data_IF_039010408340
#
_entry.id   IF_039010408340
#
_cell.length_a   1.000
_cell.length_b   1.000
_cell.length_c   1.000
_cell.angle_alpha   90.00
_cell.angle_beta   90.00
_cell.angle_gamma   90.00
#
_symmetry.space_group_name_H-M   'P 1'
#
loop_
_entity.id
_entity.type
_entity.pdbx_description
1 polymer ?
#
# COMPACT_ATOMS: atom_id res chain seq x y z
N UNK A 1 32.86 21.00 60.39
CA UNK A 1 31.46 20.15 59.88
C UNK A 1 31.03 20.21 58.66
N UNK A 2 31.66 20.35 56.76
CA UNK A 2 31.73 20.94 55.74
C UNK A 2 30.54 19.96 54.81
N UNK A 3 29.43 20.02 54.52
CA UNK A 3 28.65 19.79 53.48
C UNK A 3 28.96 20.26 52.33
N UNK A 4 29.05 19.12 51.21
CA UNK A 4 29.62 19.53 49.93
C UNK A 4 27.84 19.13 49.47
N UNK A 5 27.17 20.21 48.70
CA UNK A 5 26.29 20.11 48.18
C UNK A 5 26.33 19.64 46.77
N UNK A 6 25.81 18.49 45.99
CA UNK A 6 26.31 17.67 44.84
C UNK A 6 24.77 18.21 44.00
N UNK A 7 25.57 19.22 42.76
CA UNK A 7 24.54 19.63 41.86
C UNK A 7 24.39 18.39 40.29
N UNK A 8 23.00 17.65 40.46
CA UNK A 8 22.87 17.22 38.93
C UNK A 8 22.74 17.92 38.31
N UNK A 9 23.67 18.17 37.20
CA UNK A 9 23.10 18.27 36.04
C UNK A 9 22.46 17.41 34.93
N UNK A 10 21.63 18.05 34.64
CA UNK A 10 20.06 17.20 33.96
C UNK A 10 20.42 17.67 32.42
N UNK A 11 21.45 16.58 31.68
CA UNK A 11 21.71 16.60 30.21
C UNK A 11 19.66 16.62 29.78
N UNK A 12 19.58 17.63 29.20
CA UNK A 12 17.90 17.62 28.40
C UNK A 12 18.64 17.56 26.97
N UNK A 13 18.29 16.43 26.56
CA UNK A 13 18.48 15.80 25.31
C UNK A 13 17.62 16.34 24.24
N UNK A 14 18.00 17.51 23.25
CA UNK A 14 16.69 18.23 22.28
C UNK A 14 16.31 16.80 21.41
N UNK A 15 15.18 16.49 21.69
CA UNK A 15 14.47 15.87 20.37
C UNK A 15 14.74 16.53 19.46
N UNK A 16 16.06 15.63 18.81
CA UNK A 16 16.09 16.41 17.15
C UNK A 16 15.21 15.39 16.46
N UNK A 17 14.02 16.73 16.13
CA UNK A 17 12.60 16.23 15.01
C UNK A 17 13.73 15.36 13.70
N UNK A 18 12.96 14.60 13.20
CA UNK A 18 13.49 13.76 12.25
C UNK A 18 12.82 14.65 10.67
N UNK A 19 14.41 15.19 10.36
CA UNK A 19 14.20 15.98 9.40
C UNK A 19 13.86 15.08 8.19
N UNK A 20 12.72 15.15 7.37
CA UNK A 20 12.26 14.23 6.47
C UNK A 20 12.95 14.63 5.31
N UNK A 21 13.42 13.86 4.39
CA UNK A 21 14.20 13.71 3.23
C UNK A 21 13.21 14.99 2.15
N UNK A 22 13.77 16.14 2.09
CA UNK A 22 12.89 17.06 0.88
C UNK A 22 13.41 16.13 -0.48
N UNK A 23 11.87 15.63 -0.71
CA UNK A 23 11.77 14.98 -1.78
C UNK A 23 11.43 15.89 -2.86
N UNK A 24 11.23 17.46 -2.64
CA UNK A 24 11.29 18.50 -3.66
C UNK A 24 12.12 18.10 -4.96
N UNK A 25 13.29 17.50 -4.75
CA UNK A 25 14.36 17.11 -5.60
C UNK A 25 14.10 16.06 -6.42
N UNK A 26 12.87 15.10 -6.22
CA UNK A 26 13.27 13.80 -6.57
C UNK A 26 12.77 13.73 -8.15
N UNK A 27 12.23 14.84 -8.82
CA UNK A 27 11.95 14.54 -10.16
C UNK A 27 12.44 16.09 -10.64
N UNK A 28 13.43 16.38 -11.81
CA UNK A 28 14.13 17.39 -11.85
C UNK A 28 12.26 18.38 -12.47
N UNK A 29 12.66 19.83 -12.91
CA UNK A 29 11.81 20.76 -12.75
C UNK A 29 11.29 20.39 -14.85
N UNK A 30 12.53 20.37 -15.47
CA UNK A 30 11.79 19.49 -16.84
C UNK A 30 10.98 18.58 -17.06
N UNK A 31 11.66 17.53 -16.52
CA UNK A 31 10.71 16.19 -16.37
C UNK A 31 9.01 16.43 -15.69
N UNK A 32 9.29 17.39 -14.89
CA UNK A 32 7.24 17.54 -14.11
C UNK A 32 6.37 18.88 -15.24
N UNK A 33 7.17 19.31 -15.97
CA UNK A 33 6.66 19.82 -17.14
C UNK A 33 6.14 19.31 -18.11
N UNK A 34 7.26 18.55 -18.34
CA UNK A 34 6.77 17.40 -19.77
C UNK A 34 5.80 16.65 -19.23
N UNK A 35 5.65 16.26 -18.14
CA UNK A 35 4.07 15.58 -17.34
C UNK A 35 3.11 16.29 -16.91
N UNK A 36 3.50 17.67 -17.04
CA UNK A 36 2.16 18.42 -16.53
C UNK A 36 1.85 18.32 -18.15
N UNK A 37 2.36 18.98 -18.94
CA UNK A 37 1.25 18.79 -20.15
C UNK A 37 0.79 17.43 -20.63
N UNK A 38 0.94 16.14 -20.34
CA UNK A 38 0.31 15.33 -20.79
C UNK A 38 -0.84 14.97 -19.60
N UNK A 39 -0.59 15.44 -18.68
CA UNK A 39 -1.52 14.58 -17.42
C UNK A 39 -2.76 16.16 -17.54
N UNK A 40 -2.66 17.23 -17.37
CA UNK A 40 -3.06 18.36 -17.26
C UNK A 40 -4.84 18.19 -17.64
N UNK A 41 -4.48 17.95 -19.09
CA UNK A 41 -6.19 17.72 -20.12
C UNK A 41 -6.85 16.30 -19.35
N UNK A 42 -6.32 15.77 -18.69
CA UNK A 42 -7.07 14.29 -18.60
C UNK A 42 -7.46 14.72 -16.93
N UNK A 43 -6.12 15.38 -16.37
CA UNK A 43 -6.98 15.73 -14.56
C UNK A 43 -8.09 16.68 -14.57
N UNK A 44 -7.44 17.89 -15.72
CA UNK A 44 -9.26 18.42 -15.76
C UNK A 44 -10.38 17.55 -16.27
N UNK A 45 -10.34 16.74 -17.33
CA UNK A 45 -11.43 15.96 -17.60
C UNK A 45 -12.16 15.81 -16.32
N UNK A 46 -11.23 14.20 -15.98
CA UNK A 46 -11.61 13.77 -14.58
C UNK A 46 -12.37 14.75 -13.71
N UNK A 47 -11.73 15.42 -13.19
CA UNK A 47 -12.57 16.40 -12.17
C UNK A 47 -13.72 17.08 -12.74
N UNK A 48 -13.77 17.47 -13.78
CA UNK A 48 -15.05 17.94 -14.35
C UNK A 48 -16.06 17.23 -14.64
N UNK A 49 -15.98 16.18 -15.24
CA UNK A 49 -16.58 15.15 -15.66
C UNK A 49 -16.97 13.91 -14.63
N UNK A 50 -16.07 13.43 -14.38
CA UNK A 50 -16.05 12.44 -13.50
C UNK A 50 -16.80 12.81 -12.07
N UNK A 51 -16.16 13.96 -11.35
CA UNK A 51 -15.75 14.54 -10.39
C UNK A 51 -17.44 15.37 -10.10
N UNK A 52 -17.35 16.57 -10.58
CA UNK A 52 -18.31 17.92 -10.65
C UNK A 52 -19.59 16.88 -11.17
N UNK A 53 -19.08 16.05 -12.52
CA UNK A 53 -20.75 15.79 -13.24
C UNK A 53 -20.70 14.65 -12.59
N UNK A 54 -20.71 14.26 -11.80
CA UNK A 54 -21.43 13.40 -10.34
C UNK A 54 -22.20 13.93 -9.11
N UNK A 55 -21.90 15.24 -9.09
CA UNK A 55 -22.62 16.07 -8.17
C UNK A 55 -24.78 15.83 -8.90
N UNK A 56 -25.29 15.98 -7.22
CA UNK A 56 -26.25 16.60 -7.24
C UNK A 56 -26.20 17.27 -7.98
N UNK A 57 -27.84 18.30 -8.39
CA UNK A 57 -28.09 19.77 -8.50
C UNK A 57 -27.54 20.51 -6.99
N UNK A 58 -28.57 19.75 -5.97
CA UNK A 58 -27.77 20.29 -4.51
C UNK A 58 -26.54 20.13 -4.13
N UNK A 59 -26.17 18.85 -4.53
CA UNK A 59 -24.42 18.93 -3.69
C UNK A 59 -23.90 20.79 -4.53
N UNK A 60 -23.61 20.47 -5.77
CA UNK A 60 -22.96 21.21 -6.96
C UNK A 60 -23.35 22.53 -6.66
N UNK A 61 -24.90 22.77 -5.73
CA UNK A 61 -24.84 24.38 -5.71
C UNK A 61 -24.24 25.11 -4.42
N UNK A 62 -24.52 23.52 -3.43
CA UNK A 62 -23.25 23.54 -2.31
C UNK A 62 -22.38 24.26 -2.46
N UNK A 63 -21.41 23.69 -2.94
CA UNK A 63 -20.10 22.99 -3.46
C UNK A 63 -19.53 24.60 -3.78
N UNK A 64 -20.57 25.03 -4.96
CA UNK A 64 -20.08 26.48 -5.61
C UNK A 64 -19.49 26.27 -6.72
N UNK A 65 -18.74 27.17 -6.74
CA UNK A 65 -17.24 27.59 -8.00
C UNK A 65 -16.02 27.19 -6.99
N UNK A 66 -15.53 25.87 -7.66
CA UNK A 66 -14.25 25.09 -7.41
C UNK A 66 -13.55 24.95 -8.07
N UNK A 67 -12.13 25.09 -8.09
CA UNK A 67 -11.47 24.73 -9.53
C UNK A 67 -10.29 23.69 -8.69
N UNK A 68 -9.55 23.40 -10.31
CA UNK A 68 -8.35 22.25 -10.12
C UNK A 68 -7.18 23.35 -9.99
N UNK A 69 -6.29 23.27 -9.31
CA UNK A 69 -5.18 23.54 -9.39
C UNK A 69 -3.81 22.48 -9.63
N UNK A 70 -2.85 22.63 -10.70
CA UNK A 70 -2.06 21.67 -10.60
C UNK A 70 -0.72 22.11 -10.90
N UNK A 71 -0.09 22.89 -9.75
CA UNK A 71 1.06 23.23 -9.60
C UNK A 71 2.39 21.89 -9.62
N UNK A 72 3.38 22.59 -10.26
CA UNK A 72 4.93 21.64 -10.87
C UNK A 72 4.74 20.69 -9.49
N UNK A 73 4.77 20.99 -8.26
CA UNK A 73 5.30 20.70 -6.70
C UNK A 73 4.30 20.80 -5.34
N UNK A 74 4.58 20.41 -4.13
CA UNK A 74 4.09 20.68 -3.05
C UNK A 74 4.67 22.00 -2.99
N UNK A 75 4.30 22.58 -1.75
CA UNK A 75 4.53 23.99 -1.29
C UNK A 75 4.00 23.47 -0.08
N UNK A 76 5.19 24.35 0.82
CA UNK A 76 4.79 24.29 2.41
C UNK A 76 4.98 23.39 3.32
N UNK A 77 4.50 23.00 4.04
CA UNK A 77 4.93 22.04 5.72
C UNK A 77 4.71 20.73 4.57
N UNK A 78 3.83 20.68 3.32
CA UNK A 78 3.59 19.11 3.00
C UNK A 78 4.83 18.82 1.80
N UNK A 79 5.57 19.75 1.25
CA UNK A 79 6.59 19.41 0.80
C UNK A 79 7.48 18.17 0.43
N UNK A 80 7.22 17.83 2.01
CA UNK A 80 8.44 16.13 2.23
C UNK A 80 7.50 14.80 1.61
N UNK A 81 6.03 15.81 1.40
CA UNK A 81 5.15 13.92 1.10
C UNK A 81 4.90 13.96 -0.18
N UNK A 82 5.67 12.88 -0.87
CA UNK A 82 5.07 13.00 -2.10
C UNK A 82 4.08 11.91 -2.70
N UNK A 83 3.30 12.34 -2.05
CA UNK A 83 1.76 11.94 -2.04
C UNK A 83 0.47 12.90 -1.33
N UNK A 84 1.35 14.23 -1.82
CA UNK A 84 0.32 15.16 -1.22
C UNK A 84 -0.88 15.69 -2.14
N UNK A 85 -1.53 15.38 -1.75
CA UNK A 85 -2.98 16.07 -2.53
C UNK A 85 -3.51 16.86 -1.39
N UNK A 86 -4.65 17.84 -1.82
CA UNK A 86 -5.18 18.76 -0.58
C UNK A 86 -6.24 19.84 -1.09
N UNK A 87 -6.66 20.54 -0.13
CA UNK A 87 -7.51 21.56 -0.51
C UNK A 87 -7.56 22.36 0.13
N UNK A 88 -7.46 23.86 -0.84
CA UNK A 88 -7.56 24.66 -0.06
C UNK A 88 -9.07 25.39 0.46
N UNK A 89 -9.05 26.94 0.52
CA UNK A 89 -10.58 27.48 0.38
C UNK A 89 -11.60 27.09 -0.48
N UNK A 90 -10.73 27.21 -1.97
CA UNK A 90 -11.59 26.84 -3.04
C UNK A 90 -10.86 25.71 -4.21
N UNK A 91 -10.10 25.57 -3.85
CA UNK A 91 -9.32 24.82 -4.73
C UNK A 91 -8.57 23.43 -4.53
N UNK A 92 -9.23 22.40 -5.48
CA UNK A 92 -8.25 21.24 -4.87
C UNK A 92 -6.90 21.11 -5.82
N UNK A 93 -5.66 20.76 -5.08
CA UNK A 93 -4.35 21.08 -5.36
C UNK A 93 -3.78 19.56 -5.38
N UNK A 94 -3.42 19.67 -7.14
CA UNK A 94 -2.79 18.06 -7.62
C UNK A 94 -1.59 17.87 -7.76
N UNK A 95 -0.15 18.73 -6.80
CA UNK A 95 0.83 18.78 -7.79
C UNK A 95 1.26 17.86 -8.64
N UNK A 96 2.04 17.89 -9.73
CA UNK A 96 1.99 17.42 -10.85
C UNK A 96 3.59 16.11 -10.22
N UNK A 97 4.49 15.93 -9.25
CA UNK A 97 5.22 15.66 -8.45
C UNK A 97 4.24 14.78 -7.94
N UNK A 98 3.30 14.78 -7.03
CA UNK A 98 2.60 13.89 -6.83
C UNK A 98 1.60 13.15 -7.61
N UNK A 99 1.27 13.61 -8.34
CA UNK A 99 0.53 12.51 -9.59
C UNK A 99 1.25 11.79 -9.95
N UNK A 100 2.77 12.30 -10.56
CA UNK A 100 3.88 11.28 -11.33
C UNK A 100 4.49 10.61 -10.66
N UNK A 101 4.70 10.81 -9.24
CA UNK A 101 4.77 9.96 -8.18
C UNK A 101 4.35 8.51 -8.23
N UNK A 102 2.45 8.46 -8.11
CA UNK A 102 1.69 7.64 -8.04
C UNK A 102 1.46 7.15 -9.19
N UNK A 103 1.76 7.92 -10.16
CA UNK A 103 1.99 6.77 -11.57
C UNK A 103 3.08 6.15 -12.05
N UNK A 104 4.12 6.43 -11.45
CA UNK A 104 5.62 5.42 -11.51
C UNK A 104 5.58 3.97 -10.06
N UNK A 105 4.65 4.39 -9.01
CA UNK A 105 4.65 3.20 -8.55
C UNK A 105 2.93 2.38 -8.81
N UNK A 106 2.04 3.11 -9.48
CA UNK A 106 0.95 2.03 -10.15
C UNK A 106 1.74 1.33 -11.46
N UNK A 107 2.22 1.92 -12.11
CA UNK A 107 3.08 1.10 -13.40
C UNK A 107 4.27 0.14 -12.64
N UNK A 108 4.81 0.40 -11.52
CA UNK A 108 5.35 -0.70 -10.74
C UNK A 108 4.60 -1.78 -10.58
N UNK A 109 3.58 -1.07 -9.75
CA UNK A 109 3.09 -2.65 -8.99
C UNK A 109 1.97 -3.31 -10.25
N UNK A 110 1.61 -2.58 -11.50
CA UNK A 110 1.25 -3.28 -12.31
C UNK A 110 2.39 -4.45 -12.97
N UNK A 111 3.94 -3.79 -13.24
CA UNK A 111 4.74 -4.88 -13.35
C UNK A 111 4.87 -6.02 -12.72
N UNK A 112 5.25 -5.76 -11.58
CA UNK A 112 5.08 -7.02 -10.91
C UNK A 112 4.05 -7.69 -10.63
N UNK A 113 3.12 -7.64 -10.80
CA UNK A 113 1.78 -8.33 -11.01
C UNK A 113 1.64 -9.10 -12.01
N UNK A 114 1.94 -8.43 -12.76
CA UNK A 114 2.19 -9.06 -14.43
C UNK A 114 2.98 -10.41 -14.46
N UNK A 115 4.25 -10.70 -13.92
CA UNK A 115 5.21 -11.26 -13.84
C UNK A 115 5.21 -12.60 -12.56
N UNK A 116 4.37 -12.09 -11.41
CA UNK A 116 3.75 -12.81 -10.43
C UNK A 116 5.18 -12.55 -9.36
N UNK A 117 5.52 -11.57 -9.51
CA UNK A 117 6.62 -11.16 -8.98
C UNK A 117 6.36 -10.52 -7.13
N UNK A 118 6.87 -10.03 -5.85
CA UNK A 118 6.35 -9.48 -4.73
C UNK A 118 5.90 -8.25 -5.49
N UNK A 119 5.00 -7.63 -5.00
CA UNK A 119 4.69 -6.39 -4.75
C UNK A 119 5.40 -5.61 -3.56
N UNK A 120 6.25 -6.50 -2.60
CA UNK A 120 6.08 -5.88 -1.73
C UNK A 120 7.54 -4.78 -1.37
N UNK A 121 8.71 -5.45 -2.33
CA UNK A 121 10.00 -4.27 -2.90
C UNK A 121 8.64 -2.89 -2.94
N UNK A 122 7.96 -2.89 -4.03
CA UNK A 122 7.27 -1.21 -4.33
C UNK A 122 7.39 -0.27 -2.91
N UNK A 123 6.69 -1.35 -1.74
CA UNK A 123 6.29 -0.91 -0.19
C UNK A 123 7.40 -0.45 0.36
N UNK A 124 8.26 -1.14 0.62
CA UNK A 124 10.23 -1.35 1.14
C UNK A 124 10.59 -0.04 0.22
N UNK A 125 10.39 0.46 -0.84
CA UNK A 125 10.84 1.39 -1.47
C UNK A 125 10.45 2.80 -1.11
N UNK A 126 9.01 2.58 -0.97
CA UNK A 126 8.30 4.12 -0.05
C UNK A 126 8.83 4.00 1.13
N UNK A 127 9.08 3.32 2.10
CA UNK A 127 9.17 3.19 3.65
C UNK A 127 10.71 3.35 3.17
N UNK A 128 11.71 3.05 2.24
CA UNK A 128 13.29 3.58 2.28
C UNK A 128 13.30 5.59 1.67
N UNK A 129 12.11 5.56 1.21
CA UNK A 129 12.12 7.41 1.51
C UNK A 129 12.14 8.07 2.24
N UNK A 130 11.34 7.28 3.14
CA UNK A 130 10.99 8.02 4.72
C UNK A 130 12.30 8.06 5.31
N UNK A 131 13.21 7.27 5.17
CA UNK A 131 13.93 6.73 6.57
C UNK A 131 15.80 7.34 6.26
N UNK A 132 15.80 7.09 4.75
CA UNK A 132 17.22 7.73 3.91
C UNK A 132 16.95 8.93 3.57
N UNK A 133 17.68 9.66 4.45
CA UNK A 133 18.46 11.43 4.24
C UNK A 133 19.45 11.52 3.28
N UNK A 134 19.55 12.72 2.51
CA UNK A 134 20.64 12.67 1.79
C UNK A 134 21.56 12.99 2.64
N UNK A 135 21.78 13.11 3.62
CA UNK A 135 23.13 13.18 5.16
C UNK A 135 23.63 11.88 5.08
N UNK A 136 23.60 11.09 3.77
CA UNK A 136 23.78 9.52 4.46
C UNK A 136 25.55 9.66 3.22
N UNK A 137 26.40 8.95 3.71
CA UNK A 137 27.37 8.61 2.96
C UNK A 137 27.08 8.28 1.50
N UNK A 138 27.41 8.97 1.04
CA UNK A 138 27.28 8.64 -1.27
C UNK A 138 25.79 8.80 -1.77
N UNK A 139 25.18 9.08 -0.46
CA UNK A 139 23.85 9.38 -1.53
C UNK A 139 23.71 10.83 -2.29
N UNK A 140 24.19 11.54 -3.20
CA UNK A 140 23.74 12.37 -3.54
C UNK A 140 22.53 12.85 -4.08
N UNK A 141 21.12 11.84 -4.58
CA UNK A 141 20.37 11.77 -5.07
C UNK A 141 19.40 10.75 -4.42
N UNK A 142 17.95 10.71 -4.03
CA UNK A 142 17.13 9.78 -4.08
C UNK A 142 16.83 9.31 -4.97
N UNK A 143 16.99 7.81 -5.49
CA UNK A 143 16.72 6.95 -6.99
C UNK A 143 15.15 7.38 -7.34
N UNK A 144 14.80 7.48 -8.46
CA UNK A 144 13.65 7.80 -9.32
C UNK A 144 12.79 6.48 -8.70
N UNK A 145 11.31 5.83 -8.78
CA UNK A 145 10.82 5.06 -8.59
C UNK A 145 11.40 3.78 -9.28
N UNK A 146 10.72 3.71 -10.53
CA UNK A 146 11.01 3.02 -11.34
C UNK A 146 12.43 2.19 -11.82
N UNK A 147 13.99 3.29 -11.54
CA UNK A 147 15.03 3.17 -11.21
C UNK A 147 15.23 1.82 -10.13
N UNK A 148 15.09 2.67 -8.81
CA UNK A 148 15.16 1.68 -8.05
C UNK A 148 14.52 0.29 -8.08
N UNK A 149 13.18 0.42 -8.67
CA UNK A 149 12.42 -1.39 -8.60
C UNK A 149 12.91 -1.75 -9.77
N UNK A 150 14.15 -1.59 -10.54
CA UNK A 150 14.53 -2.05 -11.81
C UNK A 150 13.13 -2.21 -13.19
N UNK A 151 12.24 -1.35 -12.96
CA UNK A 151 11.10 -1.28 -13.90
C UNK A 151 11.41 -0.35 -14.91
N UNK A 152 11.18 -1.38 -16.09
CA UNK A 152 11.46 -0.64 -17.37
C UNK A 152 10.63 1.10 -17.19
N UNK A 153 11.26 2.22 -17.83
CA UNK A 153 10.29 3.34 -18.49
C UNK A 153 9.28 3.17 -19.26
N UNK A 154 9.50 2.42 -20.39
CA UNK A 154 8.42 2.00 -20.51
C UNK A 154 7.75 0.56 -21.19
N UNK A 155 7.91 -0.01 -19.64
CA UNK A 155 6.94 -0.91 -19.29
C UNK A 155 5.51 -1.00 -19.96
N UNK A 156 4.92 0.02 -19.91
CA UNK A 156 3.51 0.01 -20.44
C UNK A 156 3.21 -0.19 -21.80
N UNK A 157 4.54 0.18 -22.76
CA UNK A 157 4.56 -0.55 -24.31
C UNK A 157 5.43 -1.87 -24.24
N UNK A 158 5.63 -2.10 -23.34
CA UNK A 158 6.14 -3.85 -23.43
C UNK A 158 4.83 -5.22 -23.40
N UNK A 159 3.98 -4.48 -22.15
CA UNK A 159 3.00 -5.25 -22.05
C UNK A 159 1.82 -4.46 -21.75
N UNK A 160 0.45 -5.02 -22.99
CA UNK A 160 -0.69 -4.02 -22.64
C UNK A 160 -1.26 -4.74 -21.30
N UNK A 161 -1.16 -5.53 -20.59
CA UNK A 161 -2.18 -5.64 -19.57
C UNK A 161 -1.35 -4.95 -18.38
N UNK A 162 0.19 -4.81 -18.21
CA UNK A 162 0.87 -3.79 -17.11
C UNK A 162 0.06 -2.90 -17.84
N UNK A 163 -0.18 -1.80 -18.81
CA UNK A 163 -0.54 -0.59 -19.07
C UNK A 163 -2.08 -0.19 -18.91
N UNK A 164 -3.02 -1.28 -18.91
CA UNK A 164 -4.04 -1.26 -18.78
C UNK A 164 -4.16 -1.49 -16.89
N UNK A 165 -3.75 -2.25 -16.53
CA UNK A 165 -3.85 -1.78 -14.57
C UNK A 165 -2.74 -1.17 -14.15
N UNK A 166 -2.29 -0.34 -14.71
CA UNK A 166 -1.33 0.58 -13.90
C UNK A 166 -2.73 2.00 -14.48
N UNK A 167 -2.89 2.06 -15.65
CA UNK A 167 -4.45 2.80 -15.93
C UNK A 167 -5.15 2.85 -15.12
N UNK A 168 -5.61 1.45 -14.99
CA UNK A 168 -6.50 1.44 -13.80
C UNK A 168 -6.26 2.07 -12.65
N UNK A 169 -5.12 2.16 -12.28
CA UNK A 169 -4.37 2.28 -10.20
C UNK A 169 -4.80 3.63 -10.14
N UNK A 170 -3.91 3.67 -11.64
CA UNK A 170 -4.07 5.57 -11.56
C UNK A 170 -4.96 5.96 -11.40
N UNK A 171 -5.97 6.02 -12.89
CA UNK A 171 -7.02 6.86 -13.06
C UNK A 171 -8.07 6.97 -11.80
N UNK A 172 -8.32 5.47 -11.31
CA UNK A 172 -9.68 5.65 -9.96
C UNK A 172 -8.85 5.96 -8.80
N UNK A 173 -7.73 5.82 -8.90
CA UNK A 173 -6.63 6.78 -7.48
C UNK A 173 -7.35 7.73 -7.92
N UNK A 174 -6.61 8.82 -8.82
CA UNK A 174 -6.70 10.12 -8.64
C UNK A 174 -8.46 10.46 -9.28
N UNK A 175 -8.88 9.75 -9.37
CA UNK A 175 -10.87 10.59 -9.29
C UNK A 175 -11.18 10.50 -8.07
N UNK A 176 -11.08 9.18 -7.34
CA UNK A 176 -11.40 9.31 -6.07
C UNK A 176 -10.53 9.88 -4.97
N UNK A 177 -8.98 10.25 -5.19
CA UNK A 177 -8.72 11.80 -4.21
C UNK A 177 -9.04 12.87 -4.42
N UNK A 178 -9.72 13.04 -5.82
CA UNK A 178 -10.41 14.63 -6.60
C UNK A 178 -11.40 14.97 -5.68
N UNK A 179 -12.57 13.44 -5.39
CA UNK A 179 -13.70 13.37 -5.15
C UNK A 179 -13.67 13.70 -3.43
N UNK A 180 -12.41 12.91 -2.48
CA UNK A 180 -11.87 13.16 -1.08
C UNK A 180 -11.52 14.43 -0.83
N UNK A 181 -10.49 15.55 -1.77
CA UNK A 181 -10.32 17.11 -1.64
C UNK A 181 -12.24 17.78 -1.55
N UNK A 182 -12.37 17.18 -2.68
CA UNK A 182 -13.99 17.72 -3.30
C UNK A 182 -14.94 17.80 -2.16
N UNK A 183 -14.69 16.72 -1.72
CA UNK A 183 -15.61 16.81 -0.32
C UNK A 183 -15.07 17.23 1.09
N UNK A 184 -14.41 17.75 1.68
CA UNK A 184 -13.73 19.12 1.95
C UNK A 184 -14.34 20.02 1.78
N UNK A 185 -14.27 20.56 0.29
CA UNK A 185 -14.94 21.72 0.18
C UNK A 185 -16.15 22.19 0.71
N UNK A 186 -16.64 21.07 0.35
CA UNK A 186 -18.54 20.56 0.25
C UNK A 186 -19.19 20.77 1.57
N UNK A 187 -18.49 20.03 2.69
CA UNK A 187 -18.59 19.78 3.86
C UNK A 187 -18.11 20.80 4.58
N UNK A 188 -17.34 22.31 4.17
CA UNK A 188 -16.45 23.42 4.59
C UNK A 188 -15.88 22.96 5.67
N UNK A 189 -15.04 21.88 5.19
CA UNK A 189 -13.85 21.47 6.84
C UNK A 189 -12.78 22.40 6.24
N UNK A 190 -12.69 22.81 7.40
CA UNK A 190 -11.21 23.60 7.28
C UNK A 190 -9.99 23.46 7.12
N UNK A 191 -9.52 24.06 5.73
CA UNK A 191 -8.30 23.97 5.34
C UNK A 191 -7.02 23.88 5.98
N UNK A 192 -6.04 22.69 5.81
CA UNK A 192 -4.82 22.43 6.42
C UNK A 192 -4.13 23.63 7.24
N UNK A 193 -3.78 25.12 6.52
CA UNK A 193 -3.86 26.27 7.47
C UNK A 193 -4.34 26.75 8.61
N UNK A 194 -5.39 26.31 9.23
CA UNK A 194 -6.07 26.73 10.15
C UNK A 194 -6.11 26.15 11.57
N UNK A 195 -4.99 25.31 11.73
CA UNK A 195 -4.54 25.34 13.14
C UNK A 195 -5.73 24.14 13.59
N UNK A 196 -6.56 23.55 13.05
CA UNK A 196 -7.62 22.42 13.30
C UNK A 196 -7.40 21.45 14.29
N UNK A 197 -8.05 20.98 14.90
CA UNK A 197 -7.88 19.97 16.36
C UNK A 197 -7.72 18.48 15.24
N UNK A 198 -6.72 17.45 15.39
CA UNK A 198 -6.43 16.26 14.58
C UNK A 198 -7.80 15.72 14.98
N UNK A 199 -8.54 15.75 16.52
CA UNK A 199 -9.84 14.65 16.56
C UNK A 199 -10.61 15.69 15.68
N UNK A 200 -10.41 16.75 14.93
CA UNK A 200 -11.56 17.61 14.56
C UNK A 200 -11.33 16.70 12.52
N UNK A 201 -9.94 17.15 12.36
CA UNK A 201 -9.53 16.42 10.96
C UNK A 201 -9.85 15.17 10.67
N UNK A 202 -9.66 14.25 11.75
CA UNK A 202 -10.27 12.57 11.70
C UNK A 202 -11.68 12.96 11.47
N UNK A 203 -12.26 13.73 12.23
CA UNK A 203 -14.11 13.60 12.08
C UNK A 203 -14.67 14.21 10.47
N UNK A 204 -13.73 14.74 9.78
CA UNK A 204 -14.18 15.01 8.33
C UNK A 204 -13.70 14.25 7.94
N UNK A 205 -12.49 13.27 7.63
CA UNK A 205 -12.05 12.25 6.92
C UNK A 205 -12.89 11.17 6.50
N UNK A 206 -13.93 10.88 7.30
CA UNK A 206 -14.86 10.00 7.14
C UNK A 206 -15.90 9.99 6.40
N UNK A 207 -16.79 11.49 6.59
CA UNK A 207 -17.52 12.07 5.26
C UNK A 207 -17.18 12.41 4.27
N UNK A 208 -15.50 12.62 4.21
CA UNK A 208 -14.99 12.69 2.89
C UNK A 208 -14.16 11.55 2.02
N UNK A 209 -14.23 10.59 3.00
CA UNK A 209 -14.09 8.96 2.25
C UNK A 209 -15.33 8.25 1.61
N UNK A 210 -16.37 8.64 2.61
CA UNK A 210 -17.73 8.19 1.89
C UNK A 210 -18.32 8.98 0.70
N UNK A 211 -18.35 10.49 0.91
CA UNK A 211 -18.37 10.65 -0.22
C UNK A 211 -17.88 10.34 -1.78
N UNK A 212 -15.83 10.46 -1.41
CA UNK A 212 -15.71 10.33 -2.41
C UNK A 212 -15.93 8.73 -2.81
N UNK A 213 -16.17 7.42 -2.66
CA UNK A 213 -16.83 6.21 -2.11
C UNK A 213 -17.95 6.68 -3.10
N UNK A 214 -19.00 7.31 -2.70
CA UNK A 214 -20.32 7.46 -3.58
C UNK A 214 -20.41 8.36 -4.81
N UNK A 215 -19.61 9.11 -5.21
CA UNK A 215 -19.14 9.45 -6.14
C UNK A 215 -18.69 8.39 -7.51
N UNK A 216 -17.95 7.51 -6.87
CA UNK A 216 -17.00 6.49 -7.63
C UNK A 216 -18.39 5.57 -8.07
N UNK A 217 -19.33 5.37 -7.02
CA UNK A 217 -20.91 4.42 -6.84
C UNK A 217 -21.23 4.78 -7.88
N UNK A 218 -21.79 6.08 -8.09
CA UNK A 218 -22.61 6.94 -9.24
C UNK A 218 -21.64 6.65 -10.25
N UNK A 219 -20.78 6.40 -10.53
CA UNK A 219 -20.06 5.89 -11.99
C UNK A 219 -19.67 4.50 -12.26
N UNK A 220 -20.15 4.27 -11.51
CA UNK A 220 -20.22 2.49 -11.79
C UNK A 220 -18.30 2.34 -11.94
N UNK A 221 -17.40 2.91 -11.07
CA UNK A 221 -15.97 2.64 -10.93
C UNK A 221 -15.66 2.05 -9.76
N UNK A 222 -14.84 1.04 -9.56
CA UNK A 222 -14.25 0.61 -8.62
C UNK A 222 -12.81 1.36 -8.30
N UNK A 223 -12.67 1.58 -6.90
CA UNK A 223 -11.74 2.50 -6.32
C UNK A 223 -10.80 1.74 -5.97
N UNK A 224 -9.87 1.02 -7.45
CA UNK A 224 -9.06 0.03 -6.77
C UNK A 224 -7.52 1.09 -6.49
N UNK A 225 -7.40 2.03 -7.14
CA UNK A 225 -6.27 3.08 -6.91
C UNK A 225 -6.68 3.52 -5.70
N UNK A 226 -7.64 3.85 -4.87
CA UNK A 226 -7.55 4.13 -3.86
C UNK A 226 -6.94 3.52 -2.80
N UNK A 227 -6.72 1.91 -2.80
CA UNK A 227 -6.34 1.25 -2.33
C UNK A 227 -4.86 1.05 -2.19
N UNK A 228 -4.35 1.07 -3.15
CA UNK A 228 -2.83 1.21 -3.98
C UNK A 228 -2.32 2.84 -2.75
N UNK A 229 -3.03 3.89 -2.84
CA UNK A 229 -3.19 4.79 -2.29
C UNK A 229 -2.84 4.72 -0.93
N UNK A 230 -3.60 4.34 -0.49
CA UNK A 230 -3.41 4.10 1.05
C UNK A 230 -2.52 3.23 1.41
N UNK A 231 -2.04 2.05 1.18
CA UNK A 231 -1.05 1.23 1.07
C UNK A 231 -0.16 2.30 0.88
N UNK A 232 -0.06 2.95 -0.21
CA UNK A 232 1.30 3.70 0.10
C UNK A 232 1.39 4.47 0.93
N UNK A 233 0.58 5.35 1.67
CA UNK A 233 0.50 6.33 2.68
C UNK A 233 1.17 5.29 3.79
N UNK A 234 0.23 4.15 4.12
CA UNK A 234 0.73 3.27 5.76
C UNK A 234 2.04 2.96 5.25
N UNK A 235 2.81 3.02 4.41
CA UNK A 235 4.26 2.95 4.40
C UNK A 235 4.89 3.82 4.76
N UNK A 236 4.61 5.30 3.97
CA UNK A 236 5.07 6.52 4.19
C UNK A 236 4.74 7.06 4.92
N UNK A 237 3.89 6.73 5.92
CA UNK A 237 3.71 7.81 7.56
C UNK A 237 4.51 7.36 8.35
N UNK A 238 4.37 8.28 9.36
CA UNK A 238 5.43 7.47 10.96
C UNK A 238 4.93 6.43 10.97
N UNK A 239 6.02 5.66 11.92
CA UNK A 239 5.67 4.79 12.71
C UNK A 239 5.62 4.93 14.11
N UNK A 240 4.73 4.31 14.89
CA UNK A 240 5.30 4.09 16.19
C UNK A 240 6.17 3.60 16.66
N UNK A 241 7.34 3.28 16.08
CA UNK A 241 8.91 2.74 16.43
C UNK A 241 9.30 3.90 16.30
N UNK A 242 9.09 4.99 15.26
CA UNK A 242 9.93 6.44 15.35
C UNK A 242 9.95 7.47 16.44
N UNK A 243 9.15 6.71 17.48
CA UNK A 243 8.82 7.46 18.61
C UNK A 243 9.79 7.24 19.58
N UNK A 244 10.33 8.20 20.92
CA UNK A 244 11.43 7.21 21.98
C UNK A 244 10.27 7.11 22.90
N UNK A 245 8.90 7.46 22.38
CA UNK A 245 7.59 6.59 23.83
C UNK A 245 6.46 6.56 23.14
N UNK A 246 5.39 5.91 23.73
CA UNK A 246 4.02 6.10 23.48
C UNK A 246 3.32 7.45 23.51
N UNK A 247 3.84 8.25 24.71
CA UNK A 247 3.33 9.44 24.72
C UNK A 247 3.65 10.22 23.54
N UNK A 248 5.08 10.28 22.94
CA UNK A 248 5.67 11.06 21.94
C UNK A 248 4.85 10.54 20.27
N UNK A 249 4.43 9.28 20.59
CA UNK A 249 3.72 8.38 19.51
C UNK A 249 2.09 9.31 19.56
N UNK A 250 1.73 9.29 20.60
CA UNK A 250 0.28 9.94 20.68
C UNK A 250 0.40 11.54 20.34
N UNK A 251 1.62 12.33 20.93
CA UNK A 251 1.44 13.54 20.66
C UNK A 251 1.62 13.97 19.43
N UNK A 252 2.40 12.52 18.62
CA UNK A 252 2.77 13.42 17.09
C UNK A 252 1.06 12.96 15.98
N UNK A 253 0.27 11.69 17.06
CA UNK A 253 -1.04 11.52 16.62
C UNK A 253 -1.91 12.92 16.34
N UNK A 254 -1.68 13.39 17.58
CA UNK A 254 -2.48 14.74 18.14
C UNK A 254 -1.43 16.19 17.50
N UNK A 255 -0.73 15.91 16.91
CA UNK A 255 0.05 17.06 16.37
C UNK A 255 0.46 17.19 14.83
N UNK A 256 0.24 16.27 14.22
CA UNK A 256 1.40 15.70 12.49
C UNK A 256 0.37 15.30 11.83
N UNK A 257 -0.79 14.69 12.05
CA UNK A 257 -1.44 13.62 11.59
C UNK A 257 -1.99 14.13 10.49
N UNK A 258 -2.09 14.74 9.60
CA UNK A 258 -3.40 15.34 8.86
C UNK A 258 -3.16 14.11 7.26
N UNK A 259 -4.50 13.66 7.08
CA UNK A 259 -4.85 12.19 6.07
C UNK A 259 -3.83 11.33 6.67
N UNK A 260 -3.90 11.08 7.46
CA UNK A 260 -2.95 9.98 7.63
C UNK A 260 -4.16 8.65 7.78
N UNK A 261 -3.50 7.56 7.62
CA UNK A 261 -4.47 6.41 7.20
C UNK A 261 -4.70 6.12 8.68
N UNK A 262 -5.77 6.35 9.34
CA UNK A 262 -6.46 5.87 10.20
C UNK A 262 -7.12 4.49 10.15
N UNK A 263 -7.04 3.79 11.45
CA UNK A 263 -8.03 2.67 11.31
C UNK A 263 -9.66 2.37 10.88
N UNK A 264 -9.87 3.21 11.90
CA UNK A 264 -11.61 3.56 11.59
C UNK A 264 -12.34 3.61 10.49
N UNK A 265 -11.39 4.94 9.56
CA UNK A 265 -11.56 5.24 8.46
C UNK A 265 -11.49 4.08 7.36
N UNK A 266 -9.95 3.85 7.38
CA UNK A 266 -10.27 2.22 6.32
C UNK A 266 -11.16 1.17 6.73
N UNK A 267 -11.44 1.06 7.97
CA UNK A 267 -12.38 -0.10 8.57
C UNK A 267 -13.74 -0.09 7.47
N UNK A 268 -14.34 1.45 7.45
CA UNK A 268 -14.86 1.97 7.08
C UNK A 268 -15.14 2.35 5.39
N UNK A 269 -14.10 2.57 4.99
CA UNK A 269 -13.90 2.38 3.39
C UNK A 269 -13.82 0.97 2.89
N UNK A 270 -13.80 -0.11 3.59
CA UNK A 270 -14.02 -1.27 3.75
C UNK A 270 -15.42 -1.71 3.93
N UNK A 271 -15.94 -1.62 4.76
CA UNK A 271 -17.59 -1.58 4.99
C UNK A 271 -18.21 -1.67 3.54
N UNK A 272 -17.56 -0.13 3.82
CA UNK A 272 -18.48 0.91 2.11
C UNK A 272 -18.72 -0.38 0.91
N UNK A 273 -17.47 -0.75 0.27
CA UNK A 273 -17.27 -1.61 -0.53
C UNK A 273 -17.82 -3.05 -0.49
N UNK A 274 -17.92 -3.47 0.63
CA UNK A 274 -18.89 -4.99 0.93
C UNK A 274 -20.44 -4.44 0.86
N UNK A 275 -20.55 -3.55 1.48
CA UNK A 275 -22.21 -3.64 1.34
C UNK A 275 -23.01 -3.39 -0.18
N UNK A 276 -22.43 -2.65 -1.05
CA UNK A 276 -22.91 -2.73 -2.88
C UNK A 276 -22.16 -2.60 -3.35
N UNK A 277 -21.14 -4.45 -3.31
CA UNK A 277 -19.88 -4.16 -4.57
C UNK A 277 -20.41 -4.00 -6.16
N UNK A 278 -21.83 -4.65 -6.04
CA UNK A 278 -22.66 -4.58 -7.51
C UNK A 278 -22.64 -2.85 -8.18
N UNK A 279 -22.72 -1.92 -7.31
CA UNK A 279 -22.90 -0.67 -7.55
C UNK A 279 -22.11 -0.12 -8.34
N UNK A 280 -20.26 -0.90 -8.12
CA UNK A 280 -19.17 -0.21 -8.42
C UNK A 280 -18.63 -1.15 -9.54
N UNK A 281 -19.79 -2.04 -10.31
CA UNK A 281 -19.07 -2.87 -11.10
C UNK A 281 -20.19 -2.96 -12.46
N UNK A 282 -21.25 -2.36 -12.53
CA UNK A 282 -22.80 -1.95 -13.30
C UNK A 282 -22.49 -1.48 -14.76
N UNK A 283 -20.93 -1.06 -14.95
CA UNK A 283 -20.97 -1.20 -16.75
C UNK A 283 -19.47 -1.61 -16.79
N UNK A 284 -19.08 -2.78 -16.27
CA UNK A 284 -17.91 -3.50 -16.51
C UNK A 284 -18.51 -4.65 -17.47
N UNK A 285 -17.89 -5.30 -18.62
CA UNK A 285 -18.08 -6.38 -19.16
C UNK A 285 -18.08 -7.68 -18.73
N UNK A 286 -17.40 -7.51 -17.27
CA UNK A 286 -17.42 -8.66 -16.98
C UNK A 286 -17.73 -8.62 -15.31
N UNK A 287 -18.77 -8.10 -15.12
CA UNK A 287 -19.50 -7.88 -13.83
C UNK A 287 -19.82 -8.69 -12.61
N UNK A 288 -19.88 -9.96 -12.57
CA UNK A 288 -19.43 -11.01 -11.63
C UNK A 288 -17.97 -11.08 -11.79
N UNK A 289 -16.79 -10.98 -12.21
CA UNK A 289 -15.62 -10.77 -12.33
C UNK A 289 -15.35 -9.49 -10.99
N UNK A 290 -15.52 -8.40 -11.78
CA UNK A 290 -15.74 -6.96 -11.63
C UNK A 290 -16.14 -7.08 -9.82
N UNK A 291 -17.61 -7.90 -9.14
CA UNK A 291 -17.67 -7.73 -7.94
C UNK A 291 -17.13 -8.33 -7.02
N UNK A 292 -16.18 -9.65 -7.95
CA UNK A 292 -15.08 -9.97 -6.94
C UNK A 292 -13.76 -9.20 -6.18
N UNK A 293 -13.25 -8.46 -7.61
CA UNK A 293 -12.53 -7.57 -7.44
C UNK A 293 -12.67 -6.61 -6.40
N UNK A 294 -14.29 -5.80 -6.24
CA UNK A 294 -14.43 -4.83 -5.42
C UNK A 294 -14.47 -5.81 -4.25
N UNK A 295 -14.68 -6.53 -4.23
CA UNK A 295 -14.86 -7.18 -2.74
C UNK A 295 -13.19 -7.29 -2.27
N UNK A 296 -12.33 -8.27 -3.35
CA UNK A 296 -10.90 -7.98 -2.78
C UNK A 296 -10.30 -6.95 -2.70
N UNK A 297 -10.77 -5.63 -2.87
CA UNK A 297 -10.19 -4.44 -2.49
C UNK A 297 -10.83 -3.97 -0.90
N UNK A 298 -12.05 -4.43 -0.76
CA UNK A 298 -12.40 -4.52 0.68
C UNK A 298 -11.50 -5.17 1.63
N UNK A 299 -11.12 -6.64 1.00
CA UNK A 299 -9.74 -7.21 1.58
C UNK A 299 -8.62 -7.00 1.63
N UNK A 300 -8.07 -6.19 1.18
CA UNK A 300 -7.03 -5.13 0.72
C UNK A 300 -7.10 -4.33 1.92
N UNK A 301 -8.22 -3.87 1.91
CA UNK A 301 -7.96 -2.48 3.16
C UNK A 301 -7.70 -3.14 4.51
N UNK A 302 -8.17 -4.03 4.46
CA UNK A 302 -7.87 -4.95 5.75
C UNK A 302 -6.34 -5.19 5.89
N UNK A 303 -5.98 -5.24 5.27
CA UNK A 303 -4.63 -5.71 5.44
C UNK A 303 -3.79 -4.03 5.57
N UNK A 304 -3.78 -2.92 5.27
CA UNK A 304 -3.79 -1.70 5.35
C UNK A 304 -4.01 -1.54 6.34
N UNK A 305 -5.43 -1.59 7.48
CA UNK A 305 -5.66 -1.70 8.73
C UNK A 305 -4.91 -2.83 10.20
N UNK A 306 -4.49 -4.31 9.57
CA UNK A 306 -3.59 -4.73 9.95
C UNK A 306 -1.82 -3.94 10.09
N UNK A 307 -1.59 -3.64 8.99
CA UNK A 307 -0.44 -2.45 9.20
C UNK A 307 -0.29 -1.68 10.36
N UNK A 308 -1.38 -0.73 10.20
CA UNK A 308 -1.62 0.57 10.89
C UNK A 308 -1.97 -0.37 12.58
N UNK A 309 -2.71 -1.29 12.98
CA UNK A 309 -2.76 -1.53 14.08
C UNK A 309 -1.51 -2.19 14.80
N UNK A 310 -0.79 -2.98 13.74
CA UNK A 310 0.23 -3.93 14.58
C UNK A 310 2.01 -3.28 14.87
N UNK A 311 1.57 -3.19 16.21
CA UNK A 311 3.19 -2.37 16.78
C UNK A 311 4.60 -3.07 15.95
N UNK A 312 4.24 -4.31 16.03
CA UNK A 312 5.77 -5.00 15.53
C UNK A 312 5.89 -5.21 13.82
N UNK A 313 4.39 -4.30 13.11
CA UNK A 313 4.87 -4.83 11.85
C UNK A 313 5.01 -2.87 11.77
N UNK A 314 4.87 -1.88 12.13
CA UNK A 314 5.79 -1.52 12.16
C UNK A 314 7.19 -1.06 12.42
N UNK A 315 6.94 -1.55 13.46
CA UNK A 315 8.78 -1.65 14.25
C UNK A 315 9.94 -2.68 12.95
N UNK A 316 9.27 -3.55 12.05
CA UNK A 316 9.52 -4.56 11.18
C UNK A 316 10.18 -3.88 9.91
N UNK A 317 9.06 -3.04 9.79
CA UNK A 317 9.20 -2.26 8.42
C UNK A 317 10.56 -1.16 7.99
N UNK A 318 10.57 -0.53 9.36
CA UNK A 318 11.37 0.56 10.09
C UNK A 318 12.68 -0.30 10.07
N UNK A 319 13.25 -1.48 10.56
CA UNK A 319 13.99 -1.72 10.48
C UNK A 319 14.77 -2.57 9.47
N UNK A 320 13.90 -3.16 8.87
CA UNK A 320 14.05 -3.51 6.93
C UNK A 320 14.83 -2.86 6.25
N UNK A 321 13.73 -1.79 6.11
CA UNK A 321 14.14 -0.79 5.09
C UNK A 321 15.44 0.16 5.39
N UNK A 322 15.53 0.49 6.93
CA UNK A 322 16.94 1.07 7.08
C UNK A 322 18.48 0.04 6.80
N UNK A 323 18.51 -1.28 6.94
CA UNK A 323 19.63 -2.10 6.21
C UNK A 323 19.45 -2.67 4.59
N UNK A 324 18.64 -2.13 4.12
CA UNK A 324 18.37 -2.15 2.46
C UNK A 324 18.91 -1.83 1.84
N UNK A 325 19.75 -2.44 0.88
CA UNK A 325 20.49 -1.53 -0.31
C UNK A 325 19.50 -1.63 -1.32
N UNK A 326 19.23 -0.79 -2.05
CA UNK A 326 18.42 -0.98 -3.85
C UNK A 326 18.99 -0.41 -4.56
N UNK A 327 20.74 -0.42 -4.41
CA UNK A 327 21.03 -0.22 -5.80
C UNK A 327 21.92 -1.32 -6.28
N UNK A 328 21.76 -3.01 -5.33
CA UNK A 328 21.96 -4.25 -5.79
C UNK A 328 20.81 -4.77 -6.65
N UNK A 329 20.89 -5.33 -7.91
CA UNK A 329 19.85 -6.06 -8.49
C UNK A 329 19.42 -7.17 -8.04
N UNK A 330 18.30 -7.42 -7.76
CA UNK A 330 17.81 -8.75 -7.28
C UNK A 330 18.48 -9.81 -7.44
N UNK A 331 19.43 -10.67 -6.76
CA UNK A 331 20.02 -12.14 -7.10
C UNK A 331 18.54 -12.73 -8.00
N UNK A 332 19.13 -13.06 -9.38
CA UNK A 332 18.45 -13.91 -10.25
C UNK A 332 17.74 -14.70 -9.75
N UNK A 333 16.45 -14.51 -10.01
CA UNK A 333 15.33 -15.77 -9.89
C UNK A 333 16.24 -16.87 -10.44
N UNK A 334 16.40 -17.87 -8.91
CA UNK A 334 16.73 -19.19 -9.40
C UNK A 334 15.48 -19.89 -10.10
N UNK A 335 15.45 -20.09 -11.53
CA UNK A 335 14.51 -20.95 -12.36
C UNK A 335 15.56 -22.06 -11.60
N UNK A 336 14.82 -23.11 -10.75
CA UNK A 336 15.25 -24.40 -10.77
C UNK A 336 14.76 -24.85 -11.54
N UNK A 337 15.92 -25.41 -13.22
CA UNK A 337 16.27 -25.94 -14.19
C UNK A 337 15.37 -27.32 -14.13
N UNK A 338 14.36 -27.75 -14.68
CA UNK A 338 13.71 -29.34 -14.36
C UNK A 338 14.39 -30.42 -14.67
N UNK A 339 14.68 -30.58 -13.55
CA UNK A 339 15.39 -32.14 -13.46
C UNK A 339 14.43 -33.23 -13.22
N UNK A 340 14.92 -34.16 -14.58
CA UNK A 340 13.90 -35.12 -14.90
C UNK A 340 13.08 -36.11 -13.35
N UNK A 341 13.34 -36.04 -12.16
CA UNK A 341 13.33 -36.50 -11.04
C UNK A 341 12.53 -35.12 -10.04
N UNK A 342 11.58 -34.73 -10.22
CA UNK A 342 11.01 -33.57 -9.52
C UNK A 342 10.33 -34.14 -7.95
N UNK A 343 11.30 -34.07 -6.79
CA UNK A 343 10.91 -34.51 -5.72
C UNK A 343 9.24 -33.94 -5.11
N UNK A 344 8.84 -34.32 -4.16
CA UNK A 344 7.77 -34.32 -3.58
C UNK A 344 8.06 -32.74 -2.94
N UNK A 345 7.32 -31.65 -3.02
CA UNK A 345 7.75 -30.37 -2.06
C UNK A 345 8.92 -29.66 -2.49
N UNK A 346 9.45 -29.88 -4.03
CA UNK A 346 10.70 -28.95 -4.83
C UNK A 346 9.83 -28.72 -5.79
N UNK A 347 9.99 -27.50 -6.52
CA UNK A 347 9.68 -26.34 -7.60
C UNK A 347 8.73 -25.95 -7.54
N UNK A 348 7.88 -25.41 -8.61
CA UNK A 348 6.90 -24.62 -8.69
C UNK A 348 5.48 -24.78 -8.30
N UNK A 349 4.37 -24.83 -7.65
CA UNK A 349 3.23 -24.95 -7.50
C UNK A 349 2.24 -23.76 -7.95
N UNK A 350 0.89 -24.01 -8.02
CA UNK A 350 -0.10 -22.89 -8.28
C UNK A 350 -1.47 -23.60 -7.67
N UNK A 351 -2.32 -22.84 -7.19
CA UNK A 351 -3.72 -23.21 -6.44
C UNK A 351 -4.22 -22.55 -5.94
N UNK A 352 -5.05 -22.87 -4.92
CA UNK A 352 -5.91 -22.31 -4.04
C UNK A 352 -5.46 -22.45 -2.64
N UNK A 353 -5.38 -20.91 -1.94
CA UNK A 353 -4.92 -20.72 -0.14
C UNK A 353 -6.43 -19.90 0.16
N UNK A 354 -7.48 -21.28 1.13
CA UNK A 354 -8.71 -20.84 1.55
C UNK A 354 -8.09 -20.02 3.19
N UNK A 355 -8.23 -18.76 3.98
CA UNK A 355 -8.03 -18.38 4.94
C UNK A 355 -9.85 -18.15 5.72
N UNK A 356 -9.68 -18.03 6.55
CA UNK A 356 -10.54 -17.18 7.55
C UNK A 356 -10.27 -16.47 8.41
N UNK A 357 -11.12 -15.07 7.77
CA UNK A 357 -10.80 -13.94 8.25
C UNK A 357 -11.61 -13.98 10.13
N UNK A 358 -11.15 -12.56 10.45
CA UNK A 358 -11.33 -12.48 11.92
C UNK A 358 -12.83 -13.48 11.79
N UNK A 359 -13.49 -12.24 11.16
CA UNK A 359 -15.27 -12.54 11.31
C UNK A 359 -15.59 -13.64 11.22
N UNK A 360 -15.14 -15.21 10.85
CA UNK A 360 -15.39 -16.24 10.23
C UNK A 360 -15.69 -16.81 8.98
N UNK A 361 -15.79 -15.51 8.16
CA UNK A 361 -15.76 -15.86 6.87
C UNK A 361 -14.65 -16.49 6.08
N UNK A 362 -14.98 -17.33 5.16
CA UNK A 362 -14.01 -18.16 4.15
C UNK A 362 -13.76 -16.99 3.09
N UNK A 363 -12.40 -17.12 2.57
CA UNK A 363 -12.21 -16.24 1.77
C UNK A 363 -10.95 -17.56 0.99
N UNK A 364 -10.99 -17.10 -0.63
CA UNK A 364 -10.31 -18.66 -0.99
C UNK A 364 -9.72 -17.30 -1.95
N UNK A 365 -8.22 -17.73 -1.98
CA UNK A 365 -7.09 -16.85 -2.70
C UNK A 365 -6.35 -17.80 -3.67
N UNK A 366 -6.34 -17.34 -5.28
CA UNK A 366 -4.90 -18.11 -5.90
C UNK A 366 -3.43 -17.63 -5.37
N UNK A 367 -2.97 -18.81 -5.46
CA UNK A 367 -1.56 -18.64 -4.41
C UNK A 367 -0.51 -19.64 -5.43
N UNK A 368 0.81 -19.10 -5.26
CA UNK A 368 1.33 -19.84 -6.23
C UNK A 368 2.66 -19.87 -4.61
N UNK A 369 3.37 -21.02 -5.16
CA UNK A 369 4.29 -21.71 -3.98
C UNK A 369 5.28 -21.62 -5.06
N UNK A 370 6.92 -21.60 -4.32
CA UNK A 370 8.23 -21.81 -5.18
C UNK A 370 8.75 -22.54 -4.12
N UNK A 371 8.75 -23.83 -3.80
CA UNK A 371 9.78 -24.93 -3.04
C UNK A 371 11.33 -25.19 -3.44
N UNK A 372 11.88 -25.46 -2.28
CA UNK A 372 13.30 -25.74 -2.91
C UNK A 372 13.09 -26.94 -1.71
N UNK A 373 13.59 -28.07 -1.68
CA UNK A 373 14.10 -29.30 -0.97
C UNK A 373 15.31 -29.91 -0.42
N UNK A 374 16.04 -29.68 0.15
CA UNK A 374 16.93 -30.54 0.88
C UNK A 374 16.76 -31.76 1.43
N UNK A 375 17.23 -32.84 1.34
CA UNK A 375 16.80 -33.88 2.30
C UNK A 375 15.47 -34.14 2.16
N UNK A 376 14.97 -33.85 4.17
CA UNK A 376 14.38 -33.92 4.99
C UNK A 376 13.77 -32.14 5.08
N UNK A 377 14.55 -31.16 4.66
CA UNK A 377 14.62 -29.93 4.85
C UNK A 377 13.61 -29.11 3.51
N UNK A 378 12.39 -28.36 3.75
CA UNK A 378 11.73 -27.61 2.74
C UNK A 378 11.95 -26.47 2.93
N UNK A 379 12.51 -25.38 2.13
CA UNK A 379 12.03 -23.97 2.55
C UNK A 379 11.14 -23.45 0.99
N UNK A 380 11.03 -22.49 1.28
CA UNK A 380 10.03 -21.58 0.39
C UNK A 380 9.62 -20.84 0.31
N UNK A 381 9.09 -20.11 -0.55
CA UNK A 381 8.48 -18.31 -0.66
C UNK A 381 7.11 -18.97 -1.36
N UNK A 382 5.31 -18.05 -1.08
CA UNK A 382 4.56 -18.46 -1.33
C UNK A 382 4.01 -16.80 -1.55
N UNK A 383 3.14 -16.49 -2.03
CA UNK A 383 2.47 -15.42 -2.75
C UNK A 383 1.09 -15.37 -3.26
N UNK A 384 -0.09 -14.45 -2.37
CA UNK A 384 -1.24 -14.79 -2.73
C UNK A 384 -1.61 -13.36 -3.65
N UNK A 385 -0.47 -12.67 -4.65
CA UNK A 385 -1.31 -11.69 -5.26
C UNK A 385 -1.11 -10.08 -4.30
N UNK A 386 -0.98 -10.29 -3.06
CA UNK A 386 -0.68 -9.17 -2.08
C UNK A 386 0.31 -9.18 -1.25
N UNK A 387 1.36 -9.86 -1.28
CA UNK A 387 2.94 -9.85 -0.44
C UNK A 387 3.16 -11.44 -0.27
N UNK A 388 4.89 -11.48 -0.03
CA UNK A 388 5.47 -12.82 0.07
C UNK A 388 5.29 -13.35 1.48
N UNK A 389 4.76 -14.58 1.85
CA UNK A 389 5.20 -15.41 3.09
C UNK A 389 6.24 -16.29 2.06
N UNK A 390 7.11 -16.82 3.64
CA UNK A 390 8.07 -17.47 3.44
C UNK A 390 7.54 -18.65 4.26
N UNK A 391 8.17 -20.40 3.43
CA UNK A 391 7.76 -21.25 4.57
C UNK A 391 9.34 -21.57 4.90
N UNK A 392 9.38 -22.68 5.52
CA UNK A 392 10.46 -23.18 6.06
C UNK A 392 9.75 -24.80 7.09
N UNK A 393 10.32 -25.87 6.68
CA UNK A 393 9.83 -26.93 6.92
C UNK A 393 10.36 -28.13 6.97
N UNK A 394 9.94 -29.87 7.77
CA UNK A 394 10.56 -30.82 7.89
C UNK A 394 9.67 -31.32 7.54
N UNK A 395 9.92 -32.85 6.26
CA UNK A 395 9.24 -33.16 6.09
C UNK A 395 9.22 -34.86 7.24
N UNK A 396 8.65 -35.47 7.86
CA UNK A 396 8.30 -36.29 9.19
C UNK A 396 7.00 -37.03 8.04
N UNK A 397 7.18 -38.38 8.18
CA UNK A 397 5.90 -39.62 7.77
C UNK A 397 5.50 -38.95 6.50
N UNK A 398 6.27 -38.49 5.21
CA UNK A 398 5.27 -38.16 4.38
C UNK A 398 4.53 -36.89 4.29
N UNK A 399 4.99 -36.08 5.61
CA UNK A 399 3.99 -34.55 5.52
C UNK A 399 5.17 -33.48 5.64
N UNK A 400 5.05 -32.50 5.05
CA UNK A 400 6.00 -31.06 5.37
C UNK A 400 5.12 -30.53 6.42
N UNK A 401 5.82 -30.93 7.55
CA UNK A 401 5.10 -29.70 8.76
C UNK A 401 6.15 -28.50 8.79
N UNK A 402 5.52 -27.54 8.50
CA UNK A 402 6.60 -25.78 8.42
C UNK A 402 5.94 -25.30 9.39
N UNK A 403 6.51 -23.66 9.27
CA UNK A 403 6.54 -22.73 10.08
C UNK A 403 6.23 -22.07 8.78
N UNK A 404 5.21 -20.99 8.70
CA UNK A 404 5.27 -19.61 7.84
C UNK A 404 5.33 -18.54 8.54
N UNK A 405 5.52 -17.29 7.77
CA UNK A 405 5.97 -16.39 8.33
C UNK A 405 5.85 -15.32 6.93
N UNK A 406 4.74 -14.28 7.15
CA UNK A 406 4.48 -13.36 6.86
C UNK A 406 4.64 -11.67 6.76
N UNK A 407 5.07 -10.79 6.37
CA UNK A 407 5.81 -10.21 7.47
C UNK A 407 6.29 -11.06 9.10
N UNK A 408 4.89 -9.88 9.81
CA UNK A 408 5.13 -10.62 11.36
C UNK A 408 3.84 -11.75 11.87
N UNK A 409 3.00 -11.76 10.67
CA UNK A 409 2.21 -12.94 11.20
C UNK A 409 3.39 -14.19 11.24
N UNK A 410 3.05 -15.16 11.62
CA UNK A 410 3.71 -16.36 11.47
C UNK A 410 2.91 -17.68 11.92
N UNK A 411 2.58 -18.52 11.54
CA UNK A 411 2.05 -19.34 12.08
C UNK A 411 2.59 -20.74 11.70
N UNK A 412 1.33 -21.85 11.32
CA UNK A 412 2.43 -23.32 11.69
C UNK A 412 1.27 -24.45 10.56
N UNK A 413 1.77 -24.95 9.75
CA UNK A 413 0.79 -25.84 9.44
C UNK A 413 1.62 -27.41 8.61
N UNK A 414 0.40 -27.93 8.38
CA UNK A 414 0.65 -29.53 7.66
C UNK A 414 0.65 -29.35 6.45
N UNK A 415 1.68 -30.04 5.09
CA UNK A 415 1.00 -30.33 3.81
C UNK A 415 1.33 -31.95 3.83
N UNK A 416 0.28 -32.47 2.99
CA UNK A 416 0.51 -33.69 2.11
C UNK A 416 0.30 -33.76 0.81
N UNK A 417 1.94 -34.27 0.42
CA UNK A 417 2.04 -34.47 -1.02
C UNK A 417 1.00 -35.57 -1.84
N UNK A 418 0.28 -36.22 -2.72
CA UNK A 418 -0.50 -37.03 -3.29
C UNK A 418 0.39 -38.26 -4.19
N UNK A 419 1.95 -37.69 -4.38
CA UNK A 419 2.96 -38.24 -5.24
C UNK A 419 2.67 -38.13 -6.84
N UNK A 420 1.56 -37.49 -6.89
CA UNK A 420 1.08 -36.77 -8.65
C UNK A 420 1.16 -35.57 -8.63
N UNK A 421 1.81 -35.10 -7.80
CA UNK A 421 2.40 -33.65 -8.05
C UNK A 421 0.93 -32.37 -7.61
N UNK A 422 0.18 -33.21 -6.60
CA UNK A 422 -0.64 -32.26 -5.70
C UNK A 422 -0.54 -32.00 -4.65
N UNK A 423 -0.35 -31.39 -4.19
CA UNK A 423 -0.28 -30.86 -2.10
C UNK A 423 -1.75 -30.58 -1.67
N UNK A 424 -1.98 -31.09 -0.89
CA UNK A 424 -3.05 -30.72 -0.23
C UNK A 424 -3.05 -30.69 1.27
N UNK A 425 -3.19 -29.39 2.23
CA UNK A 425 -2.81 -28.81 3.76
C UNK A 425 -3.99 -28.09 4.22
N UNK A 426 -3.12 -27.89 5.44
CA UNK A 426 -4.23 -27.03 6.57
C UNK A 426 -2.98 -26.11 7.21
N UNK A 427 -3.38 -24.81 7.52
CA UNK A 427 -2.15 -24.03 8.30
C UNK A 427 -3.27 -23.29 9.32
N UNK A 428 -2.70 -22.40 10.42
CA UNK A 428 -3.00 -21.71 11.65
C UNK A 428 -1.93 -20.57 11.88
N UNK A 429 -2.65 -19.79 12.42
CA UNK A 429 -2.11 -18.65 13.47
C UNK A 429 -0.80 -19.37 14.66
N UNK A 430 -0.03 -18.74 14.37
CA UNK A 430 0.95 -18.65 15.62
C UNK A 430 1.15 -19.98 16.52
N UNK A 431 1.25 -20.90 17.40
CA UNK A 431 1.59 -22.41 17.76
C UNK A 431 0.24 -23.07 16.63
N UNK A 432 -0.54 -23.06 16.09
CA UNK A 432 -1.52 -23.62 15.45
C UNK A 432 -1.06 -23.79 14.40
N UNK A 433 -1.57 -25.21 14.07
CA UNK A 433 -0.92 -26.14 12.73
C UNK A 433 -2.25 -25.73 11.91
N UNK A 434 -3.20 -25.37 12.47
CA UNK A 434 -4.93 -25.42 12.03
C UNK A 434 -5.85 -24.27 12.37
N UNK A 435 -6.90 -24.31 11.53
CA UNK A 435 -7.83 -23.38 11.81
C UNK A 435 -7.74 -21.85 11.24
N UNK A 436 -6.72 -21.43 10.57
CA UNK A 436 -6.38 -20.76 9.44
C UNK A 436 -6.91 -20.68 8.00
N UNK A 437 -6.68 -22.00 7.61
CA UNK A 437 -7.21 -22.61 6.43
C UNK A 437 -6.79 -23.74 5.85
N UNK A 438 -7.63 -23.87 4.52
CA UNK A 438 -6.60 -24.75 3.34
C UNK A 438 -5.89 -24.20 2.47
N UNK A 439 -5.12 -25.20 2.44
CA UNK A 439 -4.19 -25.20 1.12
C UNK A 439 -4.40 -26.52 -0.13
N UNK A 440 -4.51 -26.21 -1.13
CA UNK A 440 -4.32 -27.11 -2.47
C UNK A 440 -4.07 -26.64 -3.62
N UNK A 441 -2.53 -27.19 -3.81
CA UNK A 441 -1.63 -26.77 -4.83
C UNK A 441 -1.58 -27.90 -5.85
N UNK A 442 -1.25 -27.38 -7.19
CA UNK A 442 -0.81 -28.59 -7.97
C UNK A 442 0.32 -28.10 -8.52
N UNK A 443 1.63 -28.63 -9.05
CA UNK A 443 2.60 -28.81 -10.03
C UNK A 443 2.68 -27.77 -11.22
N UNK A 444 3.32 -26.65 -11.49
CA UNK A 444 3.06 -25.94 -12.58
C UNK A 444 4.15 -27.26 -13.44
#
# INVERSE_FOLDING_TARGET
MKHKMLYLLLCLIPVTGLAGSDLSSLYDEQTLHYWKGRYERNLRWNFEKLVLGSLTPAERRQLGNVHLDLPLRVSGDLAGDPLAFYTTSDQIVMPIQSVKFFDDLALAWAWYQARGQSTEKILEYIAMLRYRTLSEPGLRKLPLPLKALNVPKDAWKRDRRVDAAAQEILKSGIVWIMAHETAHLYFRNPGYESGVSHKQSRHNEIPADRFANEIMRRKHIAPLGMVNYFLFKAYWSAKRSDFSSEQAWREYQQKQAVHLPDVDRIKKMASDLRVSPADYAATEMDIPASIRRVQKMAGSLDQVVAILEHQNAQRNSATRTRAKDFSSPDGARVVLKRTAESREYEGNYHGAYERRTRSGTREQLDVRYVLQRYGNKVTGRYSFGQGDATLKGIIRNGKLHYEWQRGDSFGHGVMRADGLGNINGQWGYDEAVRGGGSIHLKRE
#
